data_IF_064637337732
#
_entry.id   IF_064637337732
#
_cell.length_a   1.000
_cell.length_b   1.000
_cell.length_c   1.000
_cell.angle_alpha   90.00
_cell.angle_beta   90.00
_cell.angle_gamma   90.00
#
_symmetry.space_group_name_H-M   'P 1'
#
loop_
_entity.id
_entity.type
_entity.pdbx_description
1 polymer ?
#
# COMPACT_ATOMS: atom_id res chain seq x y z
N UNK A 1 -1.19 21.04 -8.02
CA UNK A 1 -0.89 22.57 -7.08
C UNK A 1 0.67 22.63 -7.25
N UNK A 2 1.30 23.18 -7.98
CA UNK A 2 2.62 23.69 -7.94
C UNK A 2 2.52 24.72 -6.30
N UNK A 3 3.79 24.05 -5.15
CA UNK A 3 3.82 25.08 -4.25
C UNK A 3 5.03 26.23 -5.00
N UNK A 4 4.50 27.39 -4.67
CA UNK A 4 5.97 28.61 -4.84
C UNK A 4 5.82 29.60 -4.20
N UNK A 5 7.27 29.68 -3.60
CA UNK A 5 6.99 31.03 -2.31
C UNK A 5 7.97 31.85 -3.14
N UNK A 6 7.84 33.37 -2.80
CA UNK A 6 8.46 34.35 -2.74
C UNK A 6 9.43 34.79 -1.93
N UNK A 7 10.90 34.58 -1.93
CA UNK A 7 12.02 35.39 -0.97
C UNK A 7 12.41 36.46 -1.76
N UNK A 8 12.30 37.62 -0.78
CA UNK A 8 12.58 39.16 -1.21
C UNK A 8 13.75 39.53 -0.06
N UNK A 9 14.52 40.13 -0.46
CA UNK A 9 15.88 40.62 0.54
C UNK A 9 14.63 41.71 1.19
N UNK A 10 15.36 41.45 2.28
CA UNK A 10 15.43 42.73 3.80
C UNK A 10 15.18 44.16 3.38
N UNK A 11 14.60 44.83 3.15
CA UNK A 11 14.77 46.09 2.73
C UNK A 11 16.27 47.36 3.58
N UNK A 12 15.87 46.76 4.44
CA UNK A 12 17.44 47.15 5.31
C UNK A 12 19.02 46.38 4.87
N UNK A 13 18.57 45.56 4.65
CA UNK A 13 19.98 44.47 4.06
C UNK A 13 21.02 45.51 2.95
N UNK A 14 22.39 45.65 3.37
CA UNK A 14 23.27 46.23 2.55
C UNK A 14 23.76 45.25 2.12
N UNK A 15 24.09 43.98 1.70
CA UNK A 15 24.48 42.96 1.41
C UNK A 15 23.55 41.61 -0.02
N UNK A 16 22.18 42.18 0.00
CA UNK A 16 21.45 41.31 -0.96
C UNK A 16 20.44 42.57 -1.80
N UNK A 17 20.08 41.92 -2.61
CA UNK A 17 18.81 43.00 -3.15
C UNK A 17 18.29 41.92 -4.11
N UNK A 18 16.58 42.46 -4.62
CA UNK A 18 16.38 41.66 -5.68
C UNK A 18 15.10 40.34 -4.86
N UNK A 19 13.98 39.94 -5.55
CA UNK A 19 13.21 38.86 -5.03
C UNK A 19 13.46 37.52 -6.30
N UNK A 20 13.36 36.49 -5.44
CA UNK A 20 13.38 35.33 -6.43
C UNK A 20 12.12 34.10 -6.08
N UNK A 21 11.13 33.78 -6.87
CA UNK A 21 10.77 33.17 -6.56
C UNK A 21 10.98 31.74 -6.72
N UNK A 22 11.10 31.11 -6.12
CA UNK A 22 11.51 29.31 -5.62
C UNK A 22 10.06 28.34 -5.68
N UNK A 23 10.07 27.54 -6.96
CA UNK A 23 9.26 26.27 -6.77
C UNK A 23 9.55 25.17 -6.32
N UNK A 24 9.06 24.53 -5.21
CA UNK A 24 8.79 23.16 -4.79
C UNK A 24 7.95 22.39 -4.85
N UNK A 25 8.50 20.76 -5.14
CA UNK A 25 7.20 20.07 -5.01
C UNK A 25 7.46 19.40 -3.06
N UNK A 26 6.09 19.36 -3.10
CA UNK A 26 6.28 19.03 -1.80
C UNK A 26 5.77 17.63 -1.95
N UNK A 27 6.86 16.55 -1.93
CA UNK A 27 6.23 14.93 -2.02
C UNK A 27 5.76 14.64 -0.62
N UNK A 28 4.04 14.13 -0.60
CA UNK A 28 3.17 13.90 -0.03
C UNK A 28 3.65 12.92 0.02
N UNK A 29 4.61 12.13 1.13
CA UNK A 29 4.69 11.33 1.98
C UNK A 29 3.14 11.25 2.99
N UNK A 30 2.28 11.08 2.51
CA UNK A 30 1.46 11.26 3.88
C UNK A 30 1.85 10.56 4.68
N UNK A 31 1.57 11.83 6.11
CA UNK A 31 2.01 11.31 7.12
C UNK A 31 0.99 12.20 7.72
N UNK A 32 0.03 12.13 8.31
CA UNK A 32 -0.94 13.05 9.04
C UNK A 32 -1.77 12.09 9.50
N UNK A 33 -1.43 11.76 11.12
CA UNK A 33 -2.14 11.12 11.88
C UNK A 33 -2.28 10.16 12.30
N UNK A 34 -1.51 9.36 13.37
CA UNK A 34 -1.54 8.25 14.31
C UNK A 34 -1.85 6.77 13.36
N UNK A 35 -1.05 5.78 14.20
CA UNK A 35 -1.22 4.34 13.56
C UNK A 35 -0.42 4.04 12.03
N UNK A 36 0.44 3.75 11.71
CA UNK A 36 0.83 4.21 10.06
C UNK A 36 0.70 2.48 10.22
N UNK A 37 -0.71 2.86 9.05
CA UNK A 37 -1.00 1.83 8.37
C UNK A 37 -0.20 0.65 7.57
N UNK A 38 0.27 -1.00 7.68
CA UNK A 38 1.10 -1.78 6.82
C UNK A 38 0.30 -1.56 5.36
N UNK A 39 1.13 -1.45 4.43
CA UNK A 39 0.37 -1.78 3.23
C UNK A 39 0.71 -3.13 2.93
N UNK A 40 -0.40 -3.70 2.85
CA UNK A 40 -0.39 -4.94 2.22
C UNK A 40 0.49 -5.64 1.20
N UNK A 41 1.65 -5.12 0.64
CA UNK A 41 2.67 -5.74 -0.44
C UNK A 41 3.59 -5.75 0.56
N UNK A 42 3.84 -5.07 1.78
CA UNK A 42 5.29 -4.95 3.02
C UNK A 42 4.59 -6.16 3.60
N UNK A 43 3.45 -6.71 3.77
CA UNK A 43 3.24 -7.52 4.73
C UNK A 43 2.95 -9.12 4.12
N UNK A 44 2.29 -9.14 2.73
CA UNK A 44 2.21 -10.20 1.84
C UNK A 44 3.87 -9.93 1.05
N UNK A 45 4.56 -10.42 1.52
CA UNK A 45 6.49 -10.19 1.08
C UNK A 45 6.28 -11.36 -0.31
N UNK A 46 5.46 -12.35 -0.38
CA UNK A 46 5.12 -13.45 -1.61
C UNK A 46 4.27 -13.46 -2.20
N UNK A 47 3.35 -12.95 -3.33
CA UNK A 47 2.45 -13.15 -3.88
C UNK A 47 2.16 -14.46 -4.20
N UNK A 48 2.86 -15.76 -4.56
CA UNK A 48 3.07 -16.89 -5.06
C UNK A 48 2.14 -17.36 -3.67
N UNK A 49 1.05 -18.19 -3.34
CA UNK A 49 0.73 -18.93 -2.82
C UNK A 49 0.95 -20.51 -2.94
N UNK A 50 1.78 -21.03 -4.19
CA UNK A 50 2.13 -22.42 -4.09
C UNK A 50 0.48 -23.02 -4.86
N UNK A 51 0.54 -24.32 -4.37
CA UNK A 51 -0.05 -25.16 -5.05
C UNK A 51 -1.23 -25.28 -3.41
N UNK A 52 -2.78 -25.30 -4.00
CA UNK A 52 -3.96 -25.33 -3.08
C UNK A 52 -4.76 -26.70 -3.51
N UNK A 53 -5.40 -26.95 -2.49
CA UNK A 53 -6.42 -27.93 -3.26
C UNK A 53 -7.45 -27.68 -3.94
N UNK A 54 -8.03 -26.33 -3.88
CA UNK A 54 -9.32 -26.58 -4.85
C UNK A 54 -9.31 -24.76 -4.72
N UNK A 55 -10.21 -23.92 -5.76
CA UNK A 55 -10.39 -22.63 -5.57
C UNK A 55 -11.18 -22.49 -4.65
N UNK A 56 -11.24 -22.51 -3.46
CA UNK A 56 -12.01 -21.80 -3.00
C UNK A 56 -11.77 -20.69 -1.63
N UNK A 57 -12.33 -19.78 -0.89
CA UNK A 57 -11.56 -18.65 0.10
C UNK A 57 -10.72 -19.06 0.83
N UNK A 58 -11.21 -21.03 1.51
CA UNK A 58 -10.88 -21.36 2.71
C UNK A 58 -9.06 -21.72 2.46
N UNK A 59 -9.33 -22.51 1.31
CA UNK A 59 -7.99 -22.66 0.86
C UNK A 59 -6.80 -21.74 0.44
N UNK A 60 -7.51 -20.76 0.10
CA UNK A 60 -6.56 -19.40 -0.22
C UNK A 60 -6.22 -18.74 0.75
N UNK A 61 -7.40 -18.74 1.50
CA UNK A 61 -6.62 -17.76 3.34
C UNK A 61 -5.94 -18.39 3.72
N UNK A 62 -6.03 -19.83 3.93
CA UNK A 62 -5.09 -21.32 4.37
C UNK A 62 -3.38 -20.35 3.98
N UNK A 63 -3.35 -20.47 2.61
CA UNK A 63 -2.30 -20.31 1.72
C UNK A 63 -1.67 -19.09 2.05
N UNK A 64 -2.33 -17.66 2.04
CA UNK A 64 -2.27 -16.64 2.20
C UNK A 64 -1.65 -16.42 3.42
N UNK A 65 -2.26 -17.04 4.60
CA UNK A 65 -1.54 -17.06 6.16
C UNK A 65 -0.57 -17.99 6.23
N UNK A 66 0.13 -19.13 5.54
CA UNK A 66 1.04 -19.68 5.28
C UNK A 66 2.26 -18.86 5.08
N UNK A 67 1.98 -17.70 4.42
CA UNK A 67 2.98 -17.16 2.95
C UNK A 67 2.79 -15.49 4.40
N UNK A 68 1.87 -15.24 4.85
CA UNK A 68 1.18 -13.99 5.27
C UNK A 68 1.19 -14.26 6.51
N UNK A 69 2.04 -14.95 7.69
CA UNK A 69 1.73 -15.34 9.12
C UNK A 69 0.64 -14.09 9.92
N UNK A 70 2.11 -12.84 9.64
CA UNK A 70 1.12 -11.44 10.27
C UNK A 70 0.36 -11.51 9.68
N UNK A 71 -0.68 -11.40 8.92
CA UNK A 71 -1.57 -10.84 7.76
C UNK A 71 -2.95 -11.10 8.90
N UNK A 72 -3.70 -10.23 10.16
CA UNK A 72 -4.62 -10.48 10.23
C UNK A 72 -6.41 -10.08 9.08
N UNK A 73 -6.13 -12.05 8.36
CA UNK A 73 -7.31 -11.94 7.95
C UNK A 73 -9.36 -10.89 7.65
N UNK A 74 -8.69 -11.21 9.36
CA UNK A 74 -10.06 -10.25 9.93
C UNK A 74 -10.40 -8.63 9.01
N UNK A 75 -9.29 -8.01 9.24
CA UNK A 75 -9.03 -6.74 8.74
C UNK A 75 -8.67 -6.72 7.14
N UNK A 76 -8.74 -7.95 5.79
CA UNK A 76 -8.89 -8.01 4.49
C UNK A 76 -9.72 -8.76 3.89
N UNK A 77 -10.25 -8.29 3.18
CA UNK A 77 -11.29 -8.61 1.90
C UNK A 77 -10.21 -10.05 0.91
N UNK A 78 -10.83 -11.13 0.90
CA UNK A 78 -9.78 -11.59 -0.16
C UNK A 78 -11.05 -11.96 -1.49
N UNK A 79 -10.71 -11.36 -2.52
CA UNK A 79 -11.69 -11.61 -4.07
C UNK A 79 -10.76 -13.08 -4.72
N UNK A 80 -11.95 -13.46 -4.85
CA UNK A 80 -11.06 -14.80 -5.85
C UNK A 80 -11.63 -14.39 -7.36
N UNK A 81 -10.80 -14.64 -8.07
CA UNK A 81 -10.89 -14.59 -9.46
C UNK A 81 -11.23 -15.60 -9.82
N UNK A 82 -12.57 -14.99 -10.79
CA UNK A 82 -13.42 -16.28 -11.43
C UNK A 82 -12.61 -16.97 -12.47
N UNK A 83 -11.85 -16.34 -13.39
CA UNK A 83 -10.99 -16.93 -14.89
C UNK A 83 -9.94 -17.40 -14.49
N UNK A 84 -8.61 -17.01 -13.53
CA UNK A 84 -7.63 -17.67 -13.38
C UNK A 84 -7.61 -17.68 -11.75
N UNK A 85 -6.48 -18.66 -11.57
CA UNK A 85 -5.92 -18.98 -10.48
C UNK A 85 -4.97 -17.64 -9.39
N UNK A 86 -6.06 -16.87 -9.47
CA UNK A 86 -5.39 -15.56 -8.72
C UNK A 86 -6.66 -14.93 -8.08
N UNK A 87 -6.10 -14.22 -6.77
CA UNK A 87 -7.38 -13.49 -5.67
C UNK A 87 -6.41 -12.58 -5.50
N UNK A 88 -7.40 -11.27 -5.43
CA UNK A 88 -7.52 -10.12 -4.85
C UNK A 88 -7.33 -10.20 -3.20
N UNK A 89 -6.41 -9.28 -2.51
CA UNK A 89 -6.72 -8.84 -0.88
C UNK A 89 -6.39 -7.90 -0.92
N UNK A 90 -7.23 -7.11 -0.68
CA UNK A 90 -7.88 -5.44 -0.10
C UNK A 90 -8.03 -5.70 1.61
N UNK A 91 -7.50 -4.66 1.80
CA UNK A 91 -7.65 -3.91 2.85
C UNK A 91 -8.87 -3.12 3.28
N UNK A 92 -9.66 -3.82 4.74
CA UNK A 92 -11.03 -3.59 4.61
C UNK A 92 -11.25 -1.66 4.94
N UNK A 93 -12.03 -1.51 4.29
CA UNK A 93 -12.54 0.04 4.63
C UNK A 93 -12.08 0.80 6.21
N UNK A 94 -12.26 -0.16 7.19
CA UNK A 94 -12.69 0.20 8.43
C UNK A 94 -11.21 -0.96 8.88
N UNK A 95 -9.79 -1.13 8.39
CA UNK A 95 -9.02 -1.87 8.46
C UNK A 95 -8.20 -0.73 9.48
N UNK A 96 -7.89 -0.81 10.83
CA UNK A 96 -6.81 0.01 11.39
C UNK A 96 -5.45 -0.07 11.03
N UNK A 97 -4.71 -1.68 10.49
CA UNK A 97 -3.70 -2.09 10.62
C UNK A 97 -3.06 -2.21 8.84
N UNK A 98 -3.73 -2.28 8.41
CA UNK A 98 -3.40 -2.40 7.20
C UNK A 98 -4.26 -1.38 5.72
N UNK A 99 -3.54 -1.01 4.62
CA UNK A 99 -3.96 -0.52 3.75
C UNK A 99 -3.55 -0.91 2.15
N UNK A 100 -4.24 -0.24 1.14
CA UNK A 100 -3.87 -0.96 -0.16
C UNK A 100 -4.50 -2.15 -0.66
N UNK A 101 -4.03 -2.74 -1.49
CA UNK A 101 -4.35 -4.18 -2.72
C UNK A 101 -3.04 -5.21 -2.75
N UNK A 102 -3.10 -6.73 -2.95
CA UNK A 102 -2.38 -6.92 -3.11
C UNK A 102 -3.37 -8.51 -4.40
N UNK A 103 -2.29 -8.81 -5.05
CA UNK A 103 -2.89 -9.46 -6.45
C UNK A 103 -1.68 -11.21 -5.79
N UNK A 104 -2.78 -11.99 -5.49
CA UNK A 104 -1.47 -13.15 -5.20
C UNK A 104 -2.08 -14.18 -5.77
N UNK A 105 -1.36 -15.23 -6.68
CA UNK A 105 -1.39 -16.57 -7.82
C UNK A 105 -1.03 -17.61 -6.63
N UNK A 106 -2.06 -18.44 -7.24
CA UNK A 106 -1.46 -19.74 -6.79
C UNK A 106 -1.78 -21.02 -7.97
N UNK A 107 -1.62 -22.29 -7.39
CA UNK A 107 -2.25 -23.32 -8.49
C UNK A 107 -2.89 -24.55 -7.78
N UNK A 108 -3.72 -25.13 -8.81
CA UNK A 108 -4.67 -26.11 -8.17
C UNK A 108 -3.75 -27.25 -8.54
N UNK A 109 -3.41 -28.11 -7.18
CA UNK A 109 -3.56 -29.46 -6.81
C UNK A 109 -3.75 -30.19 -8.48
N UNK A 110 -3.47 -30.65 -9.36
CA UNK A 110 -4.84 -31.42 -10.52
C UNK A 110 -4.40 -32.96 -9.96
N UNK A 111 -5.45 -33.38 -9.19
CA UNK A 111 -5.71 -34.61 -8.66
C UNK A 111 -5.58 -36.19 -9.67
#
# INVERSE_FOLDING_TARGET
>A
RENKAKVKANAKSTSYEGEVTVTFTVKSNSSEGTTTKQTLNKVITKTELGEIAKKDLESVKTALLTVAKDLKVNEVTIELDSKENKAKVKANANSMSYEGEVEVSFTIKQK
#
